data_IF_630999947554
#
_entry.id   IF_630999947554
#
_cell.length_a   1.000
_cell.length_b   1.000
_cell.length_c   1.000
_cell.angle_alpha   90.00
_cell.angle_beta   90.00
_cell.angle_gamma   90.00
#
_symmetry.space_group_name_H-M   'P 1'
#
loop_
_entity.id
_entity.type
_entity.pdbx_description
1 polymer ?
#
# COMPACT_ATOMS: atom_id res chain seq x y z
N UNK A 1 12.56 -0.48 2.56
CA UNK A 1 11.94 -2.12 2.72
C UNK A 1 11.34 -2.33 1.61
N UNK A 2 11.07 -3.62 0.96
CA UNK A 2 10.28 -4.23 -0.09
C UNK A 2 8.89 -3.98 0.13
N UNK A 3 8.31 -4.44 1.60
CA UNK A 3 6.94 -4.49 2.17
C UNK A 3 6.43 -3.16 1.68
N UNK A 4 7.07 -1.95 2.37
CA UNK A 4 6.57 -1.01 2.51
C UNK A 4 6.26 -0.06 1.07
N UNK A 5 6.98 -0.25 0.13
CA UNK A 5 6.82 0.09 -1.14
C UNK A 5 5.81 -0.95 -2.08
N UNK A 6 6.02 -2.21 -1.60
CA UNK A 6 4.61 -3.02 -2.23
C UNK A 6 3.14 -2.55 -1.77
N UNK A 7 3.20 -2.53 -0.46
CA UNK A 7 2.22 -1.69 0.17
C UNK A 7 1.60 -0.19 -0.60
N UNK A 8 2.54 0.65 -0.43
CA UNK A 8 2.31 1.38 -1.44
C UNK A 8 1.63 1.47 -2.58
N UNK A 9 2.21 0.74 -3.61
CA UNK A 9 1.60 0.10 -4.80
C UNK A 9 0.04 -0.49 -4.52
N UNK A 10 -0.27 -1.12 -3.60
CA UNK A 10 -1.44 -1.60 -3.55
C UNK A 10 -2.50 -0.24 -3.28
N UNK A 11 -2.11 0.15 -2.59
CA UNK A 11 -2.49 1.86 -1.71
C UNK A 11 -2.84 2.67 -3.30
N UNK A 12 -1.96 2.71 -4.12
CA UNK A 12 -2.43 3.52 -5.57
C UNK A 12 -3.54 3.05 -6.37
N UNK A 13 -3.01 1.64 -6.16
CA UNK A 13 -3.57 0.92 -7.00
C UNK A 13 -5.29 0.67 -6.82
N UNK A 14 -5.32 0.93 -5.43
CA UNK A 14 -7.51 1.34 -5.01
C UNK A 14 -6.77 2.28 -5.25
N UNK A 15 -6.47 3.30 -5.20
CA UNK A 15 -7.37 4.56 -5.54
C UNK A 15 -7.62 4.94 -7.02
N UNK A 16 -6.63 4.51 -7.38
CA UNK A 16 -7.20 3.85 -9.38
C UNK A 16 -8.26 3.49 -9.94
N UNK A 17 -8.53 2.34 -9.22
CA UNK A 17 -9.62 1.30 -9.04
C UNK A 17 -11.04 2.34 -8.55
N UNK A 18 -10.96 3.05 -7.74
CA UNK A 18 -11.76 3.90 -6.81
C UNK A 18 -12.32 4.95 -8.03
N UNK A 19 -11.36 5.51 -8.65
CA UNK A 19 -10.92 6.32 -9.69
C UNK A 19 -12.07 5.92 -11.05
N UNK A 20 -11.59 4.94 -11.52
CA UNK A 20 -12.31 4.28 -12.46
C UNK A 20 -14.03 3.53 -12.42
N UNK A 21 -14.22 3.62 -10.70
CA UNK A 21 -15.40 2.79 -10.29
C UNK A 21 -15.91 4.39 -10.51
N UNK A 22 -15.62 5.41 -10.00
CA UNK A 22 -16.77 6.72 -10.40
C UNK A 22 -16.68 7.01 -11.76
N UNK A 23 -15.85 6.85 -12.71
CA UNK A 23 -15.94 7.06 -14.45
C UNK A 23 -17.75 6.05 -14.42
N UNK A 24 -17.07 5.09 -13.95
CA UNK A 24 -18.58 3.63 -14.39
C UNK A 24 -19.83 4.32 -14.15
N UNK A 25 -19.57 5.10 -12.62
CA UNK A 25 -21.06 5.34 -12.22
C UNK A 25 -21.38 6.57 -12.92
N UNK A 26 -20.55 7.30 -13.26
CA UNK A 26 -20.85 8.75 -13.87
C UNK A 26 -21.64 8.13 -15.50
N UNK A 27 -21.38 7.36 -16.10
CA UNK A 27 -21.47 6.66 -17.46
C UNK A 27 -22.75 6.01 -17.49
N UNK A 28 -23.07 5.41 -16.42
CA UNK A 28 -24.22 4.70 -15.78
C UNK A 28 -25.16 5.87 -15.88
N UNK A 29 -25.11 6.96 -14.60
CA UNK A 29 -25.91 8.33 -14.56
C UNK A 29 -26.08 8.88 -16.05
N UNK A 30 -25.35 9.13 -16.64
CA UNK A 30 -25.53 9.78 -18.09
C UNK A 30 -26.57 9.09 -19.01
N UNK A 31 -26.14 7.53 -19.04
CA UNK A 31 -26.92 6.46 -19.92
C UNK A 31 -28.38 6.71 -19.49
N UNK A 32 -28.79 6.40 -18.04
CA UNK A 32 -29.83 6.94 -17.55
C UNK A 32 -30.82 8.28 -18.05
N UNK A 33 -30.06 9.34 -18.54
CA UNK A 33 -30.56 10.47 -18.65
C UNK A 33 -31.29 10.37 -19.72
N UNK A 34 -30.02 9.69 -21.11
CA UNK A 34 -30.41 9.42 -22.61
C UNK A 34 -31.47 8.67 -22.91
N UNK A 35 -31.35 7.54 -22.64
CA UNK A 35 -32.72 6.34 -22.94
C UNK A 35 -33.51 6.81 -22.34
N UNK A 36 -34.17 7.09 -21.32
CA UNK A 36 -35.34 7.85 -21.11
C UNK A 36 -36.32 6.83 -20.49
N UNK A 37 -35.45 5.20 -20.79
CA UNK A 37 -36.18 3.81 -19.96
C UNK A 37 -35.78 3.81 -18.47
N UNK A 38 -36.98 3.97 -18.08
CA UNK A 38 -37.36 3.48 -16.47
C UNK A 38 -36.11 4.01 -15.55
N UNK A 39 -36.23 4.91 -14.42
CA UNK A 39 -35.55 4.91 -13.65
C UNK A 39 -35.34 3.23 -12.72
N UNK A 40 -36.02 2.29 -12.73
CA UNK A 40 -36.11 0.98 -12.49
C UNK A 40 -34.82 0.21 -12.94
N UNK A 41 -34.66 0.41 -13.63
CA UNK A 41 -33.24 -0.51 -14.88
C UNK A 41 -31.81 0.34 -14.63
N UNK A 42 -31.32 1.36 -14.51
CA UNK A 42 -30.39 2.10 -14.12
C UNK A 42 -30.01 1.94 -12.49
N UNK A 43 -31.06 2.34 -11.58
CA UNK A 43 -31.09 2.00 -10.10
C UNK A 43 -30.10 1.11 -9.39
N UNK A 44 -30.28 0.11 -10.01
CA UNK A 44 -29.86 -0.98 -9.18
C UNK A 44 -28.19 -1.41 -9.73
N UNK A 45 -27.80 -1.48 -10.85
CA UNK A 45 -26.25 -1.10 -11.46
C UNK A 45 -25.70 0.09 -10.84
N UNK A 46 -26.40 1.12 -10.39
CA UNK A 46 -25.13 2.03 -9.88
C UNK A 46 -25.56 2.03 -8.35
N UNK A 47 -27.19 1.71 -7.46
CA UNK A 47 -26.70 1.29 -6.07
C UNK A 47 -25.46 0.06 -5.62
N UNK A 48 -25.21 -1.33 -7.05
CA UNK A 48 -24.09 -1.68 -6.93
C UNK A 48 -22.71 -1.26 -6.93
N UNK A 49 -22.69 -0.53 -7.77
CA UNK A 49 -21.52 0.34 -8.06
C UNK A 49 -21.21 1.18 -6.91
N UNK A 50 -21.85 1.61 -6.18
CA UNK A 50 -22.02 2.78 -4.92
C UNK A 50 -21.55 2.14 -4.07
N UNK A 51 -22.02 0.53 -3.78
CA UNK A 51 -21.43 -0.41 -2.74
C UNK A 51 -20.51 -0.94 -2.56
N UNK A 52 -19.83 -1.15 -4.09
CA UNK A 52 -18.73 -1.01 -4.62
C UNK A 52 -17.13 -0.18 -4.44
N UNK A 53 -18.01 1.27 -4.43
CA UNK A 53 -17.35 2.22 -3.73
C UNK A 53 -16.80 2.41 -2.44
N UNK A 54 -17.94 2.21 -1.82
CA UNK A 54 -18.03 1.91 0.17
C UNK A 54 -17.15 0.83 0.62
N UNK A 55 -16.77 -0.13 -0.11
CA UNK A 55 -16.13 -1.52 0.06
C UNK A 55 -14.45 -1.52 -0.33
N UNK A 56 -14.45 -0.38 -1.04
CA UNK A 56 -13.14 0.08 -1.66
C UNK A 56 -13.04 1.03 -0.20
N UNK A 57 -13.60 2.06 0.04
CA UNK A 57 -12.93 2.68 1.17
C UNK A 57 -12.50 1.91 1.95
N UNK A 58 -13.06 1.34 2.49
CA UNK A 58 -12.96 0.53 3.78
C UNK A 58 -12.04 -0.45 3.52
N UNK A 59 -12.15 -1.07 2.54
CA UNK A 59 -10.71 -1.76 2.45
C UNK A 59 -9.20 -0.48 1.96
N UNK A 60 -9.55 0.13 1.75
CA UNK A 60 -8.50 1.16 1.73
C UNK A 60 -8.15 1.94 3.45
N UNK A 61 -9.22 2.09 4.29
CA UNK A 61 -9.02 2.52 5.66
C UNK A 61 -8.11 0.97 6.37
N UNK A 62 -8.51 0.08 6.42
CA UNK A 62 -7.72 -1.37 6.58
C UNK A 62 -6.22 -1.13 6.00
N UNK A 63 -6.29 -0.74 5.16
CA UNK A 63 -4.74 -0.96 4.25
C UNK A 63 -3.66 0.23 4.98
N UNK A 64 -4.52 1.22 4.73
CA UNK A 64 -3.68 2.32 5.46
C UNK A 64 -3.25 2.24 6.86
N UNK A 65 -4.54 1.78 7.79
CA UNK A 65 -4.03 0.75 9.39
C UNK A 65 -2.82 0.18 9.32
N UNK A 66 -2.62 -0.93 8.20
CA UNK A 66 -1.76 -1.93 8.10
C UNK A 66 -0.20 -1.33 8.02
N UNK A 67 -0.32 -0.72 7.13
CA UNK A 67 0.67 0.50 6.65
C UNK A 67 1.26 0.99 8.26
N UNK A 68 0.48 1.55 8.54
CA UNK A 68 0.86 2.35 10.06
C UNK A 68 1.29 1.78 10.63
N UNK A 69 1.12 0.33 11.13
CA UNK A 69 1.50 -0.93 12.39
C UNK A 69 2.67 -0.82 11.81
N UNK A 70 2.78 -1.50 10.39
CA UNK A 70 3.98 -1.62 9.89
C UNK A 70 4.92 -0.75 9.88
N UNK A 71 4.73 0.31 10.43
CA UNK A 71 6.01 1.22 10.28
C UNK A 71 6.52 1.39 11.72
N UNK A 72 5.13 1.33 12.69
CA UNK A 72 5.60 1.09 14.01
C UNK A 72 6.85 0.16 14.30
N UNK A 73 6.07 -1.59 13.71
CA UNK A 73 7.20 -2.23 13.85
C UNK A 73 8.44 -1.55 13.53
N UNK A 74 8.98 -1.20 12.52
CA UNK A 74 9.62 -1.00 11.62
C UNK A 74 11.14 0.09 12.11
N UNK A 75 10.24 1.37 12.91
CA UNK A 75 10.45 1.67 13.76
C UNK A 75 11.20 1.13 15.18
N UNK A 76 10.93 0.22 15.65
CA UNK A 76 11.52 -0.96 16.34
C UNK A 76 12.09 -1.76 16.36
N UNK A 77 12.21 -2.43 15.27
CA UNK A 77 13.53 -3.06 14.47
C UNK A 77 14.25 -2.56 14.29
N UNK A 78 16.07 -2.00 14.99
CA UNK A 78 16.72 -1.32 14.83
C UNK A 78 17.41 -0.68 12.99
N UNK A 79 16.69 -0.88 12.20
CA UNK A 79 17.05 -0.90 10.94
C UNK A 79 17.26 0.52 10.74
N UNK A 80 18.35 0.98 10.62
CA UNK A 80 18.65 2.30 10.34
C UNK A 80 17.86 2.75 8.95
N UNK A 81 16.89 3.37 9.31
CA UNK A 81 15.86 4.10 8.26
C UNK A 81 16.43 5.15 6.95
N UNK A 82 17.84 5.53 7.31
CA UNK A 82 19.04 6.02 6.45
C UNK A 82 19.98 5.34 6.29
N UNK A 83 20.13 4.26 5.15
CA UNK A 83 21.42 3.59 5.18
C UNK A 83 22.75 4.60 4.67
N UNK A 84 23.75 5.31 5.31
CA UNK A 84 24.22 6.17 5.00
C UNK A 84 24.94 5.70 3.66
N UNK A 85 25.32 7.01 2.70
CA UNK A 85 25.78 6.93 1.19
C UNK A 85 26.82 6.33 1.21
N UNK A 86 27.90 6.18 2.04
CA UNK A 86 28.86 5.25 2.24
C UNK A 86 28.64 4.15 3.45
N UNK A 87 28.54 2.81 2.82
CA UNK A 87 29.11 2.20 4.02
C UNK A 87 30.66 2.17 4.65
N UNK A 88 31.11 2.65 5.22
CA UNK A 88 32.80 1.94 5.55
C UNK A 88 32.68 0.89 6.67
N UNK A 89 33.46 0.24 6.06
CA UNK A 89 33.44 -0.92 6.48
C UNK A 89 34.44 -0.36 7.84
N UNK A 90 34.02 -0.51 9.14
CA UNK A 90 34.87 -0.37 10.14
C UNK A 90 36.22 -1.33 10.05
N UNK A 91 37.83 -0.74 9.16
CA UNK A 91 38.67 -1.44 9.99
C UNK A 91 39.11 -1.98 10.40
N UNK A 92 38.25 -3.67 10.92
CA UNK A 92 39.03 -4.35 12.34
C UNK A 92 40.37 -4.53 11.70
N UNK A 93 41.20 -3.93 12.70
CA UNK A 93 42.80 -4.36 12.77
C UNK A 93 42.88 -5.51 12.29
N UNK A 94 44.09 -5.96 11.73
CA UNK A 94 44.02 -7.80 11.82
C UNK A 94 44.56 -8.42 12.79
N UNK A 95 45.29 -7.48 13.60
CA UNK A 95 45.24 -7.89 15.17
C UNK A 95 43.87 -8.33 15.74
N UNK A 96 42.86 -7.57 15.66
CA UNK A 96 41.58 -8.04 16.53
C UNK A 96 40.89 -9.80 15.92
N UNK A 97 41.37 -9.98 14.50
CA UNK A 97 40.78 -11.14 13.55
C UNK A 97 41.84 -12.04 14.18
N UNK A 98 43.48 -11.84 14.88
CA UNK A 98 43.74 -13.14 15.24
C UNK A 98 43.62 -13.43 17.20
N UNK A 99 42.59 -12.53 17.71
CA UNK A 99 42.35 -12.89 19.12
C UNK A 99 40.91 -13.94 18.77
N UNK A 100 40.62 -13.69 17.97
CA UNK A 100 39.29 -14.37 17.86
C UNK A 100 39.47 -15.97 17.31
N UNK A 101 40.16 -16.42 16.66
CA UNK A 101 40.64 -17.87 16.37
C UNK A 101 41.43 -18.38 17.35
N UNK A 102 42.25 -17.77 18.15
CA UNK A 102 43.14 -18.59 19.58
C UNK A 102 42.05 -18.82 20.67
N UNK A 103 41.03 -18.39 20.72
CA UNK A 103 40.16 -19.05 21.41
C UNK A 103 38.93 -19.93 21.41
N UNK A 104 38.77 -20.69 20.27
CA UNK A 104 38.56 -22.10 19.32
C UNK A 104 39.36 -23.24 19.33
N UNK A 105 40.86 -23.26 19.52
CA UNK A 105 41.26 -23.81 19.62
C UNK A 105 41.84 -24.82 21.14
#
# INVERSE_FOLDING_TARGET
MRIARTIRSVENDMDELLAKSSELFAEIARARIVTEEAARLGQQPMARVARLQQSLMDARLELVRAHRDLSKIAETMDIPIRCPDEARLAEMTAEEIGAVVATAA
#
